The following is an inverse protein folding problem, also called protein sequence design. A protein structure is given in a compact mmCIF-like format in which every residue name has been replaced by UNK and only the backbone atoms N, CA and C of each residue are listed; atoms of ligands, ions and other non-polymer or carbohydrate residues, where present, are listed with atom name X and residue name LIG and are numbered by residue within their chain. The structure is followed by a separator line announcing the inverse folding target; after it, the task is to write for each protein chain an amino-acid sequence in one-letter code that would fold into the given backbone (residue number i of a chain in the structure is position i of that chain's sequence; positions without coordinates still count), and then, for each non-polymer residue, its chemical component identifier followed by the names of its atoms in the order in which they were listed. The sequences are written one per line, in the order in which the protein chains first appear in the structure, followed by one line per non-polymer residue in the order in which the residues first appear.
data_IF_623824191534
#
_entry.id   IF_623824191534
#
_cell.length_a   1.000
_cell.length_b   1.000
_cell.length_c   1.000
_cell.angle_alpha   90.00
_cell.angle_beta   90.00
_cell.angle_gamma   90.00
#
_symmetry.space_group_name_H-M   'P 1'
#
loop_
_entity.id
_entity.type
_entity.pdbx_description
1 polymer ?
#
# COMPACT_ATOMS: atom_id res chain seq x y z
N UNK A 1 -4.22 -18.93 -13.09
CA UNK A 1 -3.99 -19.87 -12.72
C UNK A 1 -5.42 -19.97 -11.68
N UNK A 2 -5.81 -21.28 -11.57
CA UNK A 2 -7.86 -21.14 -11.07
C UNK A 2 -7.88 -21.23 -9.33
N UNK A 3 -6.56 -21.33 -9.05
CA UNK A 3 -6.29 -21.33 -7.45
C UNK A 3 -5.99 -19.84 -7.31
N UNK A 4 -5.26 -18.80 -7.62
CA UNK A 4 -5.13 -17.47 -6.96
C UNK A 4 -5.29 -16.68 -7.97
N UNK A 5 -6.43 -16.93 -8.87
CA UNK A 5 -6.92 -15.76 -9.87
C UNK A 5 -5.91 -15.38 -11.23
N UNK A 6 -6.34 -14.49 -11.61
CA UNK A 6 -5.42 -13.64 -12.84
C UNK A 6 -4.22 -12.96 -12.11
N UNK A 7 -3.32 -12.77 -13.04
CA UNK A 7 -1.69 -11.89 -12.94
C UNK A 7 -2.71 -10.34 -12.77
N UNK A 8 -2.53 -9.74 -11.68
CA UNK A 8 -2.90 -8.06 -11.73
C UNK A 8 -1.36 -7.34 -12.16
N UNK A 9 -0.36 -7.56 -11.44
CA UNK A 9 0.70 -6.89 -11.40
C UNK A 9 1.97 -7.68 -11.35
N UNK A 10 2.99 -7.38 -11.73
CA UNK A 10 4.47 -8.27 -11.75
C UNK A 10 5.07 -6.46 -11.33
N UNK A 11 6.24 -6.74 -10.48
CA UNK A 11 6.99 -5.93 -9.81
C UNK A 11 8.16 -6.45 -9.78
N UNK A 12 9.27 -6.22 -10.50
CA UNK A 12 10.28 -6.71 -10.23
C UNK A 12 11.59 -5.85 -8.80
N UNK A 13 11.65 -6.73 -8.15
CA UNK A 13 12.87 -6.50 -7.25
C UNK A 13 14.15 -7.43 -7.66
N UNK A 14 15.42 -6.89 -6.50
CA UNK A 14 16.50 -7.03 -6.91
C UNK A 14 17.20 -8.26 -7.46
N UNK A 15 16.57 -9.41 -6.69
CA UNK A 15 16.66 -10.83 -6.78
C UNK A 15 15.50 -11.69 -7.22
N UNK A 16 14.38 -11.46 -7.27
CA UNK A 16 13.06 -11.92 -7.68
C UNK A 16 12.01 -11.01 -8.16
N UNK A 17 11.41 -11.62 -8.66
CA UNK A 17 9.94 -10.99 -9.40
C UNK A 17 8.43 -11.51 -8.05
N UNK A 18 7.94 -10.43 -7.80
CA UNK A 18 6.88 -10.37 -7.01
C UNK A 18 5.60 -10.27 -8.10
N UNK A 19 4.89 -11.29 -8.20
CA UNK A 19 3.20 -11.54 -8.69
C UNK A 19 2.62 -11.32 -7.74
N UNK A 20 1.87 -9.99 -8.32
CA UNK A 20 0.11 -9.96 -7.27
C UNK A 20 -0.66 -10.52 -8.09
N UNK A 21 -1.39 -12.09 -7.77
CA UNK A 21 -2.73 -12.26 -8.30
C UNK A 21 -3.91 -11.30 -7.52
N UNK A 22 -4.82 -11.70 -8.25
CA UNK A 22 -6.29 -11.52 -7.15
C UNK A 22 -6.05 -11.90 -6.03
N UNK A 23 -6.13 -13.18 -5.80
CA UNK A 23 -6.42 -13.67 -4.21
C UNK A 23 -4.48 -14.22 -3.77
N UNK A 24 -3.93 -14.33 -4.18
CA UNK A 24 -2.59 -14.63 -4.02
C UNK A 24 -1.27 -13.82 -4.87
N UNK A 25 -0.02 -13.43 -3.67
CA UNK A 25 0.89 -12.51 -3.95
C UNK A 25 1.93 -14.05 -3.94
N UNK A 26 2.32 -13.59 -4.66
CA UNK A 26 3.60 -15.15 -5.34
C UNK A 26 5.40 -14.25 -5.20
N UNK A 27 6.40 -15.02 -4.85
CA UNK A 27 7.78 -14.59 -5.50
C UNK A 27 8.01 -15.69 -6.34
N UNK A 28 8.71 -15.36 -7.23
CA UNK A 28 9.44 -15.89 -8.42
C UNK A 28 10.87 -15.58 -8.21
N UNK A 29 11.72 -16.56 -8.05
CA UNK A 29 12.91 -16.35 -7.67
C UNK A 29 13.71 -16.43 -9.03
N UNK A 30 14.60 -15.74 -9.30
CA UNK A 30 15.30 -15.65 -10.57
C UNK A 30 16.83 -16.14 -10.37
N UNK A 31 17.40 -17.29 -11.33
CA UNK A 31 18.18 -17.55 -11.36
C UNK A 31 18.34 -18.63 -10.52
N UNK A 32 17.66 -18.78 -9.68
CA UNK A 32 17.79 -19.54 -8.29
C UNK A 32 16.28 -20.55 -8.30
N UNK A 33 16.67 -21.97 -7.40
CA UNK A 33 15.71 -22.85 -7.44
C UNK A 33 15.45 -22.79 -5.52
N UNK A 34 14.59 -22.97 -5.08
CA UNK A 34 14.84 -23.76 -3.88
C UNK A 34 14.14 -25.01 -4.19
N UNK A 35 15.07 -25.67 -3.35
CA UNK A 35 15.84 -27.25 -2.87
C UNK A 35 15.44 -27.83 -1.39
N UNK A 36 14.35 -28.16 -1.32
CA UNK A 36 13.71 -28.30 0.57
C UNK A 36 14.51 -29.66 0.66
N UNK A 37 15.21 -29.90 1.36
CA UNK A 37 15.90 -31.48 2.53
C UNK A 37 14.85 -32.05 3.01
N UNK A 38 15.12 -32.90 3.49
CA UNK A 38 14.17 -34.05 4.36
C UNK A 38 13.98 -33.67 5.75
N UNK A 39 14.41 -32.80 6.33
CA UNK A 39 14.24 -32.11 7.71
C UNK A 39 13.34 -30.92 7.48
N UNK A 40 13.19 -30.10 5.93
CA UNK A 40 12.11 -29.62 6.15
C UNK A 40 13.05 -28.03 5.82
N UNK A 41 14.34 -27.94 5.68
CA UNK A 41 14.86 -26.63 5.66
C UNK A 41 14.92 -26.68 4.16
N UNK A 42 15.34 -25.02 3.81
CA UNK A 42 15.12 -24.76 2.18
C UNK A 42 16.71 -24.15 1.98
N UNK A 43 17.04 -24.75 0.68
CA UNK A 43 18.40 -24.37 0.10
C UNK A 43 17.84 -23.86 -0.92
N UNK A 44 18.78 -22.81 -1.15
CA UNK A 44 18.64 -21.74 -2.81
C UNK A 44 19.87 -22.40 -2.99
N UNK A 45 19.53 -23.05 -4.62
CA UNK A 45 20.11 -23.60 -5.64
C UNK A 45 20.58 -22.93 -6.81
N UNK A 46 21.36 -22.32 -7.55
CA UNK A 46 21.49 -21.94 -8.80
C UNK A 46 21.29 -22.65 -10.02
N UNK A 47 20.68 -21.60 -10.84
CA UNK A 47 19.70 -22.92 -11.87
C UNK A 47 20.25 -21.88 -12.95
N UNK A 48 20.29 -22.98 -14.33
CA UNK A 48 19.90 -21.97 -15.63
C UNK A 48 18.73 -21.44 -16.27
N UNK A 49 17.77 -21.44 -15.54
CA UNK A 49 16.07 -21.11 -15.78
C UNK A 49 16.40 -19.68 -15.18
N UNK A 50 16.14 -18.59 -16.24
CA UNK A 50 15.69 -17.20 -16.11
C UNK A 50 14.72 -17.42 -14.60
N UNK A 51 13.52 -17.93 -14.66
CA UNK A 51 12.36 -17.57 -13.85
C UNK A 51 12.20 -18.96 -13.18
N UNK A 52 13.10 -19.30 -11.60
CA UNK A 52 12.77 -20.02 -10.84
C UNK A 52 10.97 -21.18 -10.60
N UNK A 53 11.10 -21.17 -9.32
CA UNK A 53 10.28 -21.71 -8.38
C UNK A 53 9.50 -20.69 -8.07
N UNK A 54 7.99 -20.67 -8.88
CA UNK A 54 7.15 -19.39 -7.92
C UNK A 54 6.66 -20.22 -6.10
N UNK A 55 6.89 -19.32 -5.28
CA UNK A 55 6.91 -19.50 -3.93
C UNK A 55 5.43 -18.31 -3.35
N UNK A 56 4.39 -18.97 -2.97
CA UNK A 56 3.15 -17.65 -2.37
C UNK A 56 4.07 -17.56 -1.21
N UNK A 57 3.40 -15.98 -0.76
CA UNK A 57 3.62 -15.41 0.86
C UNK A 57 2.88 -16.28 1.45
N UNK A 58 3.21 -16.27 3.07
CA UNK A 58 2.12 -16.31 3.86
C UNK A 58 1.01 -15.44 3.52
N UNK A 59 -0.10 -15.91 4.41
CA UNK A 59 -1.65 -15.21 4.65
C UNK A 59 -2.01 -15.56 2.91
N UNK A 60 -3.45 -15.49 2.80
CA UNK A 60 -4.52 -15.78 1.95
C UNK A 60 -4.91 -14.55 1.41
N UNK A 61 -4.08 -13.64 0.96
CA UNK A 61 -3.84 -11.91 0.38
C UNK A 61 -3.37 -11.81 -0.97
N UNK A 62 -4.60 -10.99 -1.83
CA UNK A 62 -4.00 -10.50 -3.36
C UNK A 62 -3.93 -9.32 -3.17
N UNK A 63 -4.16 -8.71 -4.29
CA UNK A 63 -4.47 -7.41 -5.29
C UNK A 63 -6.07 -7.12 -5.42
N UNK A 64 -6.53 -8.45 -5.52
CA UNK A 64 -7.57 -8.35 -6.35
C UNK A 64 -7.54 -7.75 -7.53
N UNK A 65 -8.53 -6.78 -7.92
CA UNK A 65 -8.75 -6.47 -9.28
C UNK A 65 -8.21 -4.83 -9.26
N UNK A 66 -7.42 -4.63 -8.56
CA UNK A 66 -6.72 -2.91 -8.41
C UNK A 66 -5.72 -2.81 -8.15
N UNK A 67 -4.91 -3.40 -9.39
CA UNK A 67 -3.43 -3.26 -9.29
C UNK A 67 -3.19 -1.56 -9.16
N UNK A 68 -3.90 -0.24 -9.76
CA UNK A 68 -3.54 0.98 -9.60
C UNK A 68 -3.36 1.22 -7.74
N UNK A 69 -3.79 0.35 -6.92
CA UNK A 69 -3.58 0.40 -5.40
C UNK A 69 -2.34 0.44 -4.99
N UNK A 70 -1.24 -0.49 -5.76
CA UNK A 70 0.24 -0.70 -5.28
C UNK A 70 1.11 0.55 -5.61
N UNK A 71 2.02 1.02 -4.83
CA UNK A 71 3.13 1.69 -4.81
C UNK A 71 4.21 1.06 -3.87
N UNK A 72 5.11 1.49 -4.28
CA UNK A 72 6.82 0.96 -3.90
C UNK A 72 7.64 1.75 -3.33
N UNK A 73 8.46 1.54 -2.58
CA UNK A 73 9.46 2.85 -1.94
C UNK A 73 10.17 1.62 -1.24
N UNK A 74 11.48 1.90 -1.71
CA UNK A 74 12.71 0.92 -1.36
C UNK A 74 12.26 -0.61 -1.25
N UNK A 75 12.65 -1.11 -0.34
CA UNK A 75 12.53 -3.02 0.26
C UNK A 75 11.00 -2.77 0.25
N UNK A 76 10.13 -1.85 0.44
CA UNK A 76 8.45 -2.30 0.48
C UNK A 76 7.86 -2.06 -0.25
N UNK A 77 6.79 -2.85 -0.90
CA UNK A 77 5.30 -2.60 -1.32
C UNK A 77 4.32 -2.53 -0.76
N UNK A 78 3.24 -1.51 -1.02
CA UNK A 78 1.85 -1.33 -0.51
C UNK A 78 0.75 -1.57 -1.56
N UNK A 79 -0.29 -2.01 -0.74
CA UNK A 79 -1.44 -2.25 -2.33
C UNK A 79 -2.52 -2.61 -1.07
N UNK A 80 -3.77 -2.71 -1.56
CA UNK A 80 -4.81 -3.14 -1.60
C UNK A 80 -5.21 -4.52 -1.72
N UNK A 81 -6.04 -4.82 -0.86
CA UNK A 81 -7.25 -6.33 -1.15
C UNK A 81 -8.64 -6.22 -0.66
N UNK A 82 -9.26 -5.09 -1.92
CA UNK A 82 -10.30 -5.11 -1.96
C UNK A 82 -11.01 -6.15 -1.66
N UNK A 83 -11.36 -7.42 -1.89
CA UNK A 83 -12.63 -8.50 -1.98
C UNK A 83 -12.46 -8.81 -0.25
N UNK A 84 -11.09 -8.49 0.50
CA UNK A 84 -11.01 -8.93 2.22
C UNK A 84 -10.72 -7.72 2.78
N UNK A 85 -11.33 -6.61 2.10
CA UNK A 85 -10.88 -5.35 2.75
C UNK A 85 -9.80 -4.69 3.56
N UNK A 86 -8.85 -5.39 3.13
CA UNK A 86 -7.83 -4.78 3.80
C UNK A 86 -6.64 -4.09 3.09
N UNK A 87 -5.52 -3.17 3.63
CA UNK A 87 -4.23 -2.83 3.08
C UNK A 87 -2.93 -3.56 3.78
N UNK A 88 -1.97 -4.02 2.78
CA UNK A 88 -1.35 -4.46 2.95
C UNK A 88 -0.09 -3.98 2.75
N UNK A 89 0.81 -4.50 3.17
CA UNK A 89 2.51 -4.00 3.41
C UNK A 89 3.21 -5.22 2.77
N UNK A 90 3.99 -5.29 1.71
CA UNK A 90 4.58 -6.29 1.69
C UNK A 90 6.31 -5.92 1.83
N UNK A 91 6.87 -6.37 2.56
CA UNK A 91 8.51 -6.34 2.95
C UNK A 91 9.59 -7.23 3.08
N UNK A 92 10.78 -7.26 4.10
CA UNK A 92 11.78 -8.78 3.94
C UNK A 92 11.15 -9.67 4.84
N UNK A 93 10.11 -8.93 5.84
CA UNK A 93 9.45 -9.91 7.08
C UNK A 93 8.29 -10.44 6.31
N UNK A 94 7.32 -9.90 4.92
CA UNK A 94 6.79 -11.04 4.22
C UNK A 94 5.55 -9.93 4.48
N UNK A 95 4.33 -10.51 4.32
CA UNK A 95 3.06 -9.69 4.21
C UNK A 95 2.43 -8.70 5.64
N UNK A 96 2.01 -8.36 5.55
CA UNK A 96 1.68 -7.57 6.77
C UNK A 96 0.10 -7.12 6.89
N UNK A 97 -0.59 -7.11 7.45
CA UNK A 97 -1.80 -5.96 7.57
C UNK A 97 -1.51 -4.23 8.58
N UNK A 98 -1.67 -3.69 7.51
CA UNK A 98 -1.76 -2.71 8.10
C UNK A 98 -2.69 -1.68 8.03
N UNK A 99 -3.45 -1.68 7.69
CA UNK A 99 -5.09 -2.03 7.58
C UNK A 99 -5.54 -1.78 9.44
N UNK A 100 -5.73 -2.90 9.84
CA UNK A 100 -5.72 -3.43 11.06
C UNK A 100 -4.78 -2.61 12.37
N UNK A 101 -4.14 -1.57 11.83
CA UNK A 101 -3.06 -0.30 13.07
C UNK A 101 -4.35 0.90 12.96
N UNK A 102 -5.30 0.39 13.29
CA UNK A 102 -6.41 1.56 13.65
C UNK A 102 -7.35 1.98 12.92
N UNK A 103 -7.20 0.89 11.72
CA UNK A 103 -8.43 1.58 10.63
C UNK A 103 -8.89 0.42 10.07
N UNK A 104 -9.15 -0.35 10.53
CA UNK A 104 -9.63 -2.11 10.13
C UNK A 104 -11.29 -1.94 9.86
N UNK A 105 -11.41 -1.47 10.44
CA UNK A 105 -13.46 -0.97 10.03
C UNK A 105 -13.44 -0.45 9.04
N UNK A 106 -12.87 0.98 8.68
CA UNK A 106 -12.56 2.14 7.58
C UNK A 106 -12.96 0.75 6.41
N UNK A 107 -11.85 0.26 6.32
CA UNK A 107 -10.77 0.03 5.65
C UNK A 107 -12.06 -1.26 5.01
N UNK A 108 -12.27 -2.16 5.62
CA UNK A 108 -13.63 -3.20 5.48
C UNK A 108 -14.58 -2.85 5.12
N UNK A 109 -15.33 -1.50 5.21
CA UNK A 109 -16.75 -1.03 5.00
C UNK A 109 -16.95 -0.12 3.88
N UNK A 110 -15.06 0.58 3.54
CA UNK A 110 -15.31 1.55 2.57
C UNK A 110 -14.53 0.78 1.10
N UNK A 111 -13.84 -0.68 1.31
CA UNK A 111 -12.95 -0.70 0.48
C UNK A 111 -13.46 -1.50 -1.11
N UNK A 112 -14.87 -2.28 -0.15
CA UNK A 112 -15.99 -3.77 -0.92
C UNK A 112 -16.79 -2.62 -2.23
N UNK A 113 -16.84 -1.21 -1.13
CA UNK A 113 -17.58 -0.15 -1.89
C UNK A 113 -16.59 0.54 -3.27
N UNK A 114 -15.54 0.75 -2.88
CA UNK A 114 -14.77 1.77 -4.09
C UNK A 114 -14.85 1.30 -5.44
N UNK A 115 -15.63 2.05 -6.47
CA UNK A 115 -15.07 1.85 -7.70
C UNK A 115 -13.80 1.54 -8.17
N UNK A 116 -12.93 2.28 -8.00
CA UNK A 116 -11.40 2.58 -8.05
C UNK A 116 -10.64 2.76 -6.22
N UNK A 117 -9.56 2.30 -6.24
CA UNK A 117 -8.40 2.19 -5.26
C UNK A 117 -7.23 2.49 -6.05
N UNK A 118 -6.85 3.90 -5.79
CA UNK A 118 -5.44 4.31 -5.97
C UNK A 118 -4.30 4.57 -4.81
N UNK A 119 -3.21 3.81 -4.96
CA UNK A 119 -2.49 3.76 -4.19
C UNK A 119 -1.13 4.51 -4.48
N UNK A 120 -0.34 5.91 -3.87
CA UNK A 120 1.12 6.45 -4.12
C UNK A 120 1.77 6.36 -2.96
N UNK A 121 3.14 6.46 -3.21
CA UNK A 121 4.08 7.02 -2.67
C UNK A 121 4.31 8.45 -2.13
N UNK A 122 4.39 9.09 -1.11
CA UNK A 122 4.71 10.08 -1.25
C UNK A 122 6.12 10.24 -0.58
N UNK A 123 7.26 10.61 -0.81
CA UNK A 123 8.76 10.40 -0.45
C UNK A 123 8.69 11.56 0.48
N UNK A 124 8.54 12.78 -0.20
CA UNK A 124 8.54 13.96 0.50
C UNK A 124 8.00 13.92 2.48
N UNK A 125 6.98 13.61 1.92
CA UNK A 125 6.56 12.84 3.50
C UNK A 125 6.38 11.52 4.42
N UNK A 126 7.23 10.80 3.64
CA UNK A 126 7.66 9.34 4.37
C UNK A 126 6.20 8.65 3.95
N UNK A 127 5.11 8.53 3.42
CA UNK A 127 3.42 8.35 3.79
C UNK A 127 3.30 7.73 2.11
N UNK A 128 2.81 6.30 2.65
CA UNK A 128 1.66 5.44 1.98
C UNK A 128 0.62 6.28 1.61
N UNK A 129 -0.14 6.92 0.43
CA UNK A 129 -1.23 7.31 0.52
C UNK A 129 -2.20 6.38 -0.60
N UNK A 130 -3.78 5.91 0.21
CA UNK A 130 -4.66 5.74 -0.54
C UNK A 130 -5.93 6.40 -0.67
N UNK A 131 -6.34 6.36 -1.74
CA UNK A 131 -7.50 7.11 -2.37
C UNK A 131 -8.40 6.29 -2.41
N UNK A 132 -10.06 6.57 -2.05
CA UNK A 132 -10.76 5.63 -2.04
C UNK A 132 -12.06 6.13 -2.18
N UNK A 133 -13.52 6.08 -2.78
CA UNK A 133 -14.23 6.36 -2.45
C UNK A 133 -14.13 8.75 -1.84
N UNK A 134 -13.64 9.22 -2.68
CA UNK A 134 -13.34 10.43 -2.58
C UNK A 134 -12.94 10.91 -1.27
N UNK A 135 -12.02 9.87 -0.51
CA UNK A 135 -11.38 10.21 0.56
C UNK A 135 -9.77 9.88 0.42
N UNK A 136 -8.76 10.53 0.91
CA UNK A 136 -7.29 9.93 1.15
C UNK A 136 -7.09 10.04 2.44
N UNK A 137 -6.46 8.84 2.55
CA UNK A 137 -5.57 8.35 4.07
C UNK A 137 -4.32 8.21 3.56
N UNK A 138 -3.41 8.89 4.87
CA UNK A 138 -2.22 8.36 4.59
C UNK A 138 -1.48 7.51 5.76
N UNK A 139 -0.98 6.38 5.46
CA UNK A 139 0.28 5.04 6.40
C UNK A 139 1.52 6.15 6.51
N UNK A 140 1.85 5.86 7.44
CA UNK A 140 3.47 6.19 7.98
C UNK A 140 3.46 5.47 8.50
N UNK A 141 4.97 4.55 8.24
CA UNK A 141 5.62 3.71 9.08
C UNK A 141 6.55 4.02 10.89
N UNK A 142 6.97 5.66 10.23
CA UNK A 142 7.55 6.19 11.79
C UNK A 142 6.27 6.39 12.99
N UNK A 143 4.81 6.00 12.71
CA UNK A 143 3.89 6.15 13.69
C UNK A 143 3.61 4.95 13.77
N UNK A 144 3.85 4.27 12.95
CA UNK A 144 3.12 2.72 12.76
C UNK A 144 1.35 2.82 12.22
N UNK A 145 0.88 3.75 11.80
CA UNK A 145 -0.42 3.77 11.50
C UNK A 145 -1.24 5.14 10.68
N UNK A 146 -2.05 4.98 10.89
CA UNK A 146 -2.96 6.66 9.34
C UNK A 146 -3.03 8.04 10.33
N UNK A 147 -2.05 8.41 10.91
CA UNK A 147 -2.12 9.66 11.00
C UNK A 147 -2.74 10.53 10.44
N UNK A 148 -3.36 10.87 9.27
CA UNK A 148 -3.79 12.09 8.61
C UNK A 148 -4.43 11.34 7.39
N UNK A 149 -5.53 12.23 7.06
CA UNK A 149 -6.51 12.34 5.91
C UNK A 149 -6.29 13.72 5.24
N UNK A 150 -6.21 13.64 3.78
CA UNK A 150 -6.07 14.54 3.09
C UNK A 150 -6.85 15.21 2.35
N UNK A 151 -6.60 16.56 2.55
CA UNK A 151 -8.19 17.16 1.20
C UNK A 151 -7.85 16.72 -0.08
N UNK A 152 -6.90 16.47 -0.65
CA UNK A 152 -6.62 15.94 -2.10
C UNK A 152 -7.22 14.59 -2.54
N UNK A 153 -7.41 14.79 -3.47
CA UNK A 153 -8.01 13.13 -4.45
C UNK A 153 -7.23 13.53 -6.21
N UNK A 154 -6.59 12.59 -5.54
CA UNK A 154 -5.34 12.64 -6.91
C UNK A 154 -6.24 11.20 -7.58
N UNK A 155 -5.83 11.18 -9.17
CA UNK A 155 -6.36 10.16 -10.25
C UNK A 155 -5.07 9.42 -10.31
N UNK A 156 -3.86 9.93 -9.65
CA UNK A 156 -2.90 8.80 -9.92
C UNK A 156 -1.31 10.11 -9.30
N UNK A 157 -1.06 9.41 -8.42
CA UNK A 157 0.20 10.16 -8.50
C UNK A 157 1.59 9.61 -7.75
N UNK A 158 2.87 9.90 -8.14
CA UNK A 158 4.31 9.53 -8.12
C UNK A 158 5.36 10.34 -7.10
N UNK A 159 6.35 9.88 -6.53
CA UNK A 159 7.17 10.92 -6.52
C UNK A 159 8.76 10.63 -7.63
N UNK A 160 9.13 11.74 -7.76
CA UNK A 160 10.16 11.62 -8.56
C UNK A 160 11.19 12.95 -7.87
N UNK A 161 12.39 12.40 -7.52
CA UNK A 161 13.77 13.08 -6.93
C UNK A 161 12.93 13.79 -5.29
N UNK A 162 12.26 13.25 -4.33
CA UNK A 162 11.91 13.60 -3.44
C UNK A 162 10.81 14.66 -3.29
N UNK A 163 10.41 14.53 -4.84
CA UNK A 163 8.75 15.47 -4.67
C UNK A 163 7.83 14.88 -5.24
N UNK A 164 6.67 15.38 -4.78
CA UNK A 164 5.48 14.53 -5.23
C UNK A 164 4.71 15.06 -5.90
N UNK A 165 4.53 14.52 -7.20
CA UNK A 165 3.73 14.50 -8.09
C UNK A 165 2.51 13.91 -8.65
N UNK A 166 0.88 14.98 -8.55
CA UNK A 166 -0.02 14.63 -9.00
C UNK A 166 -0.37 14.78 -9.94
N UNK A 167 -1.55 13.80 -10.30
CA UNK A 167 -2.60 14.12 -11.79
C UNK A 167 -4.06 14.53 -11.06
N UNK A 168 -4.45 15.19 -11.59
CA UNK A 168 -5.40 15.92 -11.67
C UNK A 168 -7.01 16.11 -13.01
N UNK A 169 -7.39 16.01 -13.46
CA UNK A 169 -8.46 16.37 -14.45
C UNK A 169 -7.14 16.91 -15.92
N UNK A 170 -6.80 15.43 -15.77
CA UNK A 170 -5.69 15.84 -17.14
C UNK A 170 -4.66 16.62 -16.77
N UNK A 171 -4.62 17.18 -15.88
CA UNK A 171 -3.74 18.41 -15.31
C UNK A 171 -2.41 17.45 -14.45
N UNK A 172 -1.03 18.02 -14.36
CA UNK A 172 -0.12 17.51 -13.33
C UNK A 172 0.29 18.97 -12.22
N UNK A 173 0.45 18.40 -11.64
CA UNK A 173 0.55 19.53 -10.11
C UNK A 173 1.67 18.76 -9.28
N UNK A 174 2.58 19.74 -8.74
CA UNK A 174 3.93 19.96 -7.41
C UNK A 174 2.96 19.84 -6.84
N UNK A 175 3.40 19.02 -5.30
CA UNK A 175 3.22 19.13 -4.30
C UNK A 175 4.45 19.98 -3.65
N UNK A 176 3.86 20.65 -2.36
CA UNK A 176 5.08 20.67 -1.77
C UNK A 176 5.34 22.47 -2.07
N UNK A 177 4.83 22.70 -2.90
CA UNK A 177 5.87 24.09 -3.48
C UNK A 177 4.94 25.63 -2.84
N UNK A 178 5.76 26.42 -3.01
CA UNK A 178 5.38 27.55 -1.90
C UNK A 178 4.14 28.72 -2.43
N UNK A 179 3.16 27.47 -1.89
CA UNK A 179 1.64 28.16 -2.47
C UNK A 179 0.79 28.21 -0.87
N UNK A 180 -0.20 29.19 -0.65
CA UNK A 180 -0.89 28.89 0.47
C UNK A 180 -1.22 27.49 0.55
N UNK A 181 -0.59 27.76 1.86
CA UNK A 181 -0.62 26.32 2.56
C UNK A 181 -2.60 25.82 2.45
N UNK A 182 -2.74 24.52 2.76
CA UNK A 182 -3.99 23.63 2.09
C UNK A 182 -4.79 24.12 1.30
N UNK A 183 -4.39 24.52 0.24
CA UNK A 183 -4.91 24.63 -1.31
C UNK A 183 -4.17 23.40 -2.31
N UNK A 184 -5.02 22.86 -2.94
CA UNK A 184 -4.46 21.74 -3.85
C UNK A 184 -5.51 21.91 -4.98
N UNK A 185 -4.81 21.42 -6.50
CA UNK A 185 -5.10 21.91 -8.12
C UNK A 185 -6.18 22.75 -8.20
N UNK A 186 -5.71 23.76 -7.65
CA UNK A 186 -6.44 24.78 -8.15
C UNK A 186 -7.41 25.38 -7.12
N UNK A 187 -8.06 24.69 -6.27
CA UNK A 187 -9.22 24.96 -5.40
C UNK A 187 -8.83 25.68 -4.28
N UNK A 188 -10.23 26.48 -3.84
CA UNK A 188 -10.07 27.50 -2.50
C UNK A 188 -9.36 26.36 -1.14
N UNK A 189 -8.40 27.16 -0.30
CA UNK A 189 -8.28 26.75 0.67
C UNK A 189 -9.12 26.36 1.45
N UNK A 190 -9.00 24.73 2.04
CA UNK A 190 -9.77 24.19 2.76
C UNK A 190 -9.38 24.33 4.22
N UNK A 191 -10.09 23.93 5.26
CA UNK A 191 -9.82 23.88 6.67
C UNK A 191 -9.03 23.00 7.20
N UNK A 192 -7.61 23.21 7.98
CA UNK A 192 -6.78 22.12 8.73
C UNK A 192 -7.64 22.00 9.82
N UNK A 193 -8.38 20.54 9.86
CA UNK A 193 -8.50 20.00 11.49
C UNK A 193 -7.69 18.97 12.04
N UNK A 194 -7.56 18.58 13.17
CA UNK A 194 -7.18 17.81 14.21
C UNK A 194 -8.09 17.61 15.14
N UNK A 195 -8.61 15.97 15.26
CA UNK A 195 -9.25 15.16 15.91
C UNK A 195 -8.57 14.85 17.44
N UNK A 196 -8.69 14.61 18.23
CA UNK A 196 -7.88 14.57 19.42
C UNK A 196 -8.83 13.29 20.69
N UNK A 197 -8.23 12.38 20.73
CA UNK A 197 -8.71 11.43 21.57
C UNK A 197 -8.16 11.50 23.01
N UNK A 198 -8.99 11.89 24.12
CA UNK A 198 -8.72 12.43 25.47
C UNK A 198 -9.30 11.05 26.15
N UNK A 199 -8.10 9.89 26.29
CA UNK A 199 -8.50 8.63 26.98
C UNK A 199 -7.64 7.63 27.41
N UNK A 200 -6.66 8.20 27.90
CA UNK A 200 -5.39 7.86 28.48
C UNK A 200 -5.58 6.31 29.55
N UNK A 201 -7.15 6.95 30.20
CA UNK A 201 -7.31 5.88 31.06
C UNK A 201 -8.73 5.43 30.55
N UNK A 202 -9.31 4.31 30.26
CA UNK A 202 -10.28 3.97 29.80
C UNK A 202 -11.44 3.76 31.06
N UNK A 203 -10.88 3.55 32.59
CA UNK A 203 -11.56 3.23 33.75
C UNK A 203 -11.58 4.21 34.52
N UNK A 204 -11.48 5.44 34.35
CA UNK A 204 -11.12 6.60 35.45
C UNK A 204 -12.20 7.25 34.84
N UNK A 205 -13.26 7.93 35.96
CA UNK A 205 -14.26 8.64 36.08
C UNK A 205 -13.51 9.78 35.30
N UNK A 206 -13.80 10.89 34.27
CA UNK A 206 -12.82 12.29 34.30
C UNK A 206 -13.70 13.37 33.98
N UNK A 207 -13.42 13.88 35.04
CA UNK A 207 -14.00 15.38 34.52
C UNK A 207 -13.83 16.03 33.67
N UNK A 208 -14.61 17.02 32.60
CA UNK A 208 -14.14 17.88 31.85
C UNK A 208 -14.59 19.43 32.25
#
# INVERSE_FOLDING_TARGET
NDVYGSIQKLHARDNDLTVLCEDKVLKVLANKDAVFEADGDSRLVSTNNVLGQAVPYAGDFGISKNPESFADFSYRSYFSDKDRGKVLRLSIDGLTDISGKGMGDYFSDNLALADTVIGNYNEDNNSYNITLNGDTVSFKEAVDGWPSRKSYIPEYGISLNNTYYAFKNADLYEHTNDVDKNTFYGAAQADSTIDIIFNENRNAIKKF
#
